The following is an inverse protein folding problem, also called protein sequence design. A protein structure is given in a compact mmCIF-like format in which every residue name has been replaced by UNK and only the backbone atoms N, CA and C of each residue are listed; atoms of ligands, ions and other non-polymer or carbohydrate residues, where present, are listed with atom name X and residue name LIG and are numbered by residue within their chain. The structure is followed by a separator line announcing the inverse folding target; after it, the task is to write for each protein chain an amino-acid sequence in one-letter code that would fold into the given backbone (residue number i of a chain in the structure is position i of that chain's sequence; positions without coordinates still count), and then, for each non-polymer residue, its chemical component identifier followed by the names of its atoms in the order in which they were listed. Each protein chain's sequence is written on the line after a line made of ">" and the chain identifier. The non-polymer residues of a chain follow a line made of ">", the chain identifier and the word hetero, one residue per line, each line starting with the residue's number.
data_IF_641302609978
#
_entry.id   IF_641302609978
#
_cell.length_a   1.000
_cell.length_b   1.000
_cell.length_c   1.000
_cell.angle_alpha   90.00
_cell.angle_beta   90.00
_cell.angle_gamma   90.00
#
_symmetry.space_group_name_H-M   'P 1'
#
loop_
_entity.id
_entity.type
_entity.pdbx_description
1 polymer ?
#
# COMPACT_ATOMS: atom_id res chain seq x y z
N UNK A 1 8.84 -6.66 -12.92
CA UNK A 1 7.28 -6.10 -12.84
C UNK A 1 6.62 -6.54 -13.74
N UNK A 2 6.88 -7.27 -14.83
CA UNK A 2 6.83 -9.17 -14.58
C UNK A 2 7.26 -9.76 -13.54
N UNK A 3 6.87 -10.27 -12.66
CA UNK A 3 7.08 -11.60 -11.92
C UNK A 3 6.56 -11.29 -10.20
N UNK A 4 5.83 -10.88 -10.23
CA UNK A 4 5.13 -10.96 -8.89
C UNK A 4 3.93 -11.73 -8.92
N UNK A 5 3.93 -13.08 -8.55
CA UNK A 5 2.46 -13.91 -8.50
C UNK A 5 1.43 -13.48 -7.18
N UNK A 6 0.48 -12.97 -8.30
CA UNK A 6 -0.78 -12.84 -7.82
C UNK A 6 -0.34 -11.29 -7.56
N UNK A 7 0.34 -10.17 -8.51
CA UNK A 7 0.22 -8.74 -8.66
C UNK A 7 0.28 -8.09 -7.54
N UNK A 8 -0.33 -6.73 -7.82
CA UNK A 8 -0.46 -5.92 -6.70
C UNK A 8 -1.75 -6.04 -5.45
N UNK A 9 -2.27 -7.46 -5.60
CA UNK A 9 -3.14 -8.41 -4.54
C UNK A 9 -2.22 -8.62 -3.05
N UNK A 10 -0.93 -8.77 -3.75
CA UNK A 10 0.09 -9.62 -2.64
C UNK A 10 0.62 -8.12 -1.70
N UNK A 11 0.38 -7.46 -2.48
CA UNK A 11 1.26 -6.04 -1.83
C UNK A 11 0.05 -5.22 -0.94
N UNK A 12 -0.86 -5.30 -1.41
CA UNK A 12 -2.36 -5.11 -0.81
C UNK A 12 -2.60 -5.46 0.67
N UNK A 13 -2.47 -7.09 0.31
CA UNK A 13 -2.38 -7.69 1.79
C UNK A 13 -1.38 -8.14 2.58
N UNK A 14 -0.06 -7.54 1.87
CA UNK A 14 1.04 -7.09 3.19
C UNK A 14 0.81 -5.70 3.68
N UNK A 15 0.31 -4.55 2.89
CA UNK A 15 -0.08 -3.40 4.04
C UNK A 15 -1.21 -3.31 5.12
N UNK A 16 -1.84 -4.72 4.46
CA UNK A 16 -2.89 -4.94 5.52
C UNK A 16 -2.17 -5.23 7.26
N UNK A 17 -1.06 -6.13 6.60
CA UNK A 17 -0.77 -6.73 8.36
C UNK A 17 0.57 -5.39 8.47
N UNK A 18 0.38 -4.10 7.71
CA UNK A 18 1.46 -3.06 8.27
C UNK A 18 -0.13 -2.02 8.99
N UNK A 19 -1.36 -2.47 9.04
CA UNK A 19 -2.31 -1.49 9.23
C UNK A 19 -3.14 -0.35 8.79
N UNK A 20 -2.63 -0.98 6.65
CA UNK A 20 -2.89 0.01 5.22
C UNK A 20 -3.76 -0.24 5.01
N UNK A 21 -5.68 -0.29 4.97
CA UNK A 21 -6.27 -0.60 3.69
C UNK A 21 -6.14 -0.01 2.62
N UNK A 22 -6.09 -1.02 1.12
CA UNK A 22 -5.96 -0.44 0.24
C UNK A 22 -6.58 -1.64 -0.84
N UNK A 23 -6.85 -0.95 -1.79
CA UNK A 23 -7.34 -2.01 -3.32
C UNK A 23 -6.65 -2.29 -4.13
N UNK A 24 -6.43 -3.42 -4.92
CA UNK A 24 -5.74 -3.11 -5.99
C UNK A 24 -6.91 -3.02 -7.60
N UNK A 25 -6.23 -2.49 -8.57
CA UNK A 25 -6.93 -2.13 -9.65
C UNK A 25 -5.87 -2.99 -10.74
N UNK A 26 -6.65 -3.57 -12.01
CA UNK A 26 -5.76 -3.73 -12.93
C UNK A 26 -4.52 -4.61 -12.92
N UNK A 27 -4.72 -5.20 -12.20
CA UNK A 27 -3.27 -6.51 -11.82
C UNK A 27 -2.53 -5.73 -11.00
N UNK A 28 -1.64 -4.56 -11.35
CA UNK A 28 -0.78 -3.48 -11.11
C UNK A 28 -0.61 -2.45 -10.56
N UNK A 29 -1.91 -2.22 -10.16
CA UNK A 29 -2.67 -0.72 -9.68
C UNK A 29 -2.62 -0.65 -8.59
N UNK A 30 -2.23 -0.20 -7.14
CA UNK A 30 -2.58 -0.02 -5.95
C UNK A 30 -3.47 1.49 -5.88
N UNK A 31 -4.64 1.36 -5.33
CA UNK A 31 -5.76 2.51 -5.00
C UNK A 31 -5.15 3.01 -3.37
N UNK A 32 -5.10 4.58 -3.05
CA UNK A 32 -5.41 4.77 -1.90
C UNK A 32 -6.14 5.69 -1.57
N UNK A 33 -7.21 5.60 -1.15
CA UNK A 33 -8.03 7.30 -0.75
C UNK A 33 -8.72 7.23 0.50
N UNK A 34 -7.63 7.87 1.07
CA UNK A 34 -7.79 7.79 2.63
C UNK A 34 -8.87 9.35 2.91
N UNK A 35 -9.50 9.41 4.00
CA UNK A 35 -10.42 9.94 4.28
C UNK A 35 -9.56 11.51 4.00
N UNK A 36 -10.59 12.79 3.50
CA UNK A 36 -10.04 14.02 3.43
C UNK A 36 -9.76 14.80 4.45
N UNK A 37 -10.23 13.96 5.91
CA UNK A 37 -9.75 14.65 7.16
C UNK A 37 -8.28 13.98 7.85
N UNK A 38 -7.66 13.21 7.48
CA UNK A 38 -6.31 12.72 7.25
C UNK A 38 -5.46 13.50 7.39
N UNK A 39 -4.47 13.78 8.59
CA UNK A 39 -3.59 14.55 9.05
C UNK A 39 -2.38 14.26 8.58
N UNK A 40 -1.23 15.04 8.23
CA UNK A 40 0.37 14.94 7.65
C UNK A 40 0.79 14.00 8.44
N UNK A 41 0.95 14.19 9.79
CA UNK A 41 1.25 13.36 10.84
C UNK A 41 0.90 11.47 9.95
N UNK A 42 -0.31 11.21 10.00
CA UNK A 42 -1.01 10.12 9.70
C UNK A 42 -0.45 9.66 8.01
N UNK A 43 -0.53 10.79 7.20
CA UNK A 43 0.22 10.62 6.04
C UNK A 43 1.61 10.27 5.94
N UNK A 44 2.28 11.10 6.93
CA UNK A 44 4.13 10.25 7.04
C UNK A 44 4.26 9.00 7.35
N UNK A 45 3.58 9.03 8.61
CA UNK A 45 3.43 7.37 9.05
C UNK A 45 2.70 6.71 7.72
N UNK A 46 1.94 6.65 7.33
CA UNK A 46 1.13 5.59 6.09
C UNK A 46 2.36 5.51 5.10
N UNK A 47 3.06 6.50 4.85
CA UNK A 47 4.29 6.21 3.82
C UNK A 47 5.53 5.67 4.19
N UNK A 48 5.62 6.01 5.73
CA UNK A 48 6.37 5.02 6.07
C UNK A 48 6.47 3.21 5.56
N UNK A 49 5.45 2.74 6.38
CA UNK A 49 4.55 1.83 6.16
C UNK A 49 4.72 1.10 4.34
N UNK A 50 3.90 1.69 3.54
CA UNK A 50 4.30 1.80 2.24
C UNK A 50 6.01 1.30 2.07
N UNK A 51 6.47 2.63 2.13
CA UNK A 51 8.20 2.30 1.58
C UNK A 51 8.52 0.91 2.16
N UNK A 52 7.99 0.47 3.82
CA UNK A 52 8.68 -0.94 4.11
C UNK A 52 8.04 -1.91 2.78
N UNK A 53 7.11 -2.12 2.69
CA UNK A 53 6.94 -3.29 1.86
C UNK A 53 7.17 -2.97 0.35
N UNK A 54 7.80 -1.78 -0.56
CA UNK A 54 7.56 -1.85 -1.93
C UNK A 54 9.63 -1.85 -1.63
N UNK A 55 10.17 -1.18 -0.74
CA UNK A 55 11.69 -1.16 -0.93
C UNK A 55 12.04 -1.68 0.74
N UNK A 56 11.90 -3.01 0.92
CA UNK A 56 12.45 -3.88 2.34
C UNK A 56 14.32 -3.51 1.64
N UNK A 57 14.83 -2.96 2.29
CA UNK A 57 16.09 -2.68 2.74
C UNK A 57 16.48 -3.81 3.57
#
# INVERSE_FOLDING_TARGET
>A
FEGTEGGARRVAEQLKDKGILCKETHTNILRFAPPLVITKEEIDWALEQIRSVFDPK
#
